data_IF_323691296734
#
_entry.id   IF_323691296734
#
_cell.length_a   1.000
_cell.length_b   1.000
_cell.length_c   1.000
_cell.angle_alpha   90.00
_cell.angle_beta   90.00
_cell.angle_gamma   90.00
#
_symmetry.space_group_name_H-M   'P 1'
#
loop_
_entity.id
_entity.type
_entity.pdbx_description
1 polymer ?
#
# COMPACT_ATOMS: atom_id res chain seq x y z
N UNK A 1 -2.03 -21.51 51.74
CA UNK A 1 -1.66 -22.65 52.06
C UNK A 1 -1.64 -23.25 50.55
N UNK A 2 -0.50 -24.00 49.80
CA UNK A 2 0.17 -24.85 48.95
C UNK A 2 -0.65 -24.94 47.77
N UNK A 3 0.09 -24.66 46.31
CA UNK A 3 0.93 -25.71 45.73
C UNK A 3 0.06 -26.77 44.93
N UNK A 4 0.07 -26.60 43.44
CA UNK A 4 1.14 -27.00 42.96
C UNK A 4 1.14 -27.98 42.72
N UNK A 5 1.38 -28.84 40.96
CA UNK A 5 1.95 -29.74 40.10
C UNK A 5 1.03 -31.05 40.00
N UNK A 6 0.73 -31.39 38.86
CA UNK A 6 1.25 -32.23 38.06
C UNK A 6 1.39 -32.45 36.46
N UNK A 7 2.64 -32.46 35.74
CA UNK A 7 3.27 -32.36 34.62
C UNK A 7 3.82 -33.63 33.96
N UNK A 8 3.73 -33.89 33.03
CA UNK A 8 4.63 -35.02 32.42
C UNK A 8 3.45 -36.81 31.97
N UNK A 9 3.57 -37.31 30.83
CA UNK A 9 3.94 -38.40 30.41
C UNK A 9 3.50 -38.22 28.59
N UNK A 10 3.72 -39.03 28.06
CA UNK A 10 5.05 -39.55 27.90
C UNK A 10 5.72 -39.08 26.52
N UNK A 11 6.94 -39.78 26.08
CA UNK A 11 8.44 -39.45 25.42
C UNK A 11 9.03 -40.97 25.45
N UNK A 12 8.79 -41.38 24.09
CA UNK A 12 9.88 -42.52 23.34
C UNK A 12 8.98 -43.02 22.27
N UNK A 13 10.44 -43.29 21.00
CA UNK A 13 11.24 -44.13 20.93
C UNK A 13 12.13 -43.87 19.51
N UNK A 14 13.55 -44.02 20.25
CA UNK A 14 14.71 -44.18 19.73
C UNK A 14 14.95 -44.62 18.60
N UNK A 15 15.91 -44.17 17.56
CA UNK A 15 17.16 -44.17 16.74
C UNK A 15 17.75 -45.56 16.57
N UNK A 16 18.43 -46.23 15.19
CA UNK A 16 19.32 -46.74 15.10
C UNK A 16 19.26 -46.75 13.53
N UNK A 17 20.57 -46.81 12.51
CA UNK A 17 20.78 -47.19 11.57
C UNK A 17 21.68 -46.28 10.98
N UNK A 18 23.14 -46.14 11.32
CA UNK A 18 24.81 -45.75 10.56
C UNK A 18 24.80 -47.43 10.03
N UNK A 19 25.39 -47.49 8.95
CA UNK A 19 26.65 -47.72 8.16
C UNK A 19 27.15 -47.67 7.07
N UNK A 20 28.66 -47.17 7.29
CA UNK A 20 29.58 -46.65 6.69
C UNK A 20 30.18 -48.24 6.26
N UNK A 21 30.89 -48.64 4.64
CA UNK A 21 31.37 -49.30 4.63
C UNK A 21 32.60 -48.89 3.77
N UNK A 22 33.33 -48.70 4.15
CA UNK A 22 34.95 -48.13 3.80
C UNK A 22 35.58 -49.50 2.59
N UNK A 23 35.71 -49.75 1.73
CA UNK A 23 36.50 -50.93 0.82
C UNK A 23 37.80 -50.54 0.50
N UNK A 24 38.67 -50.09 1.16
CA UNK A 24 40.35 -50.02 0.16
C UNK A 24 40.44 -50.93 -0.85
N UNK A 25 40.73 -50.85 -1.82
CA UNK A 25 41.30 -51.85 -2.62
C UNK A 25 42.09 -51.46 -3.66
N UNK A 26 44.07 -51.76 -3.74
CA UNK A 26 44.59 -50.76 -4.90
C UNK A 26 44.67 -51.76 -5.69
N UNK A 27 44.75 -51.07 -7.33
CA UNK A 27 45.57 -51.56 -8.62
C UNK A 27 45.76 -50.71 -9.46
N UNK A 28 47.18 -50.31 -9.55
CA UNK A 28 47.63 -49.47 -10.63
C UNK A 28 47.36 -50.85 -11.96
N UNK A 29 46.72 -49.66 -12.96
CA UNK A 29 46.81 -49.90 -14.68
C UNK A 29 46.99 -48.82 -15.57
N UNK A 30 47.92 -48.30 -15.89
CA UNK A 30 47.71 -47.21 -16.73
C UNK A 30 46.65 -47.01 -18.25
N UNK A 31 45.96 -46.36 -17.95
CA UNK A 31 44.91 -45.60 -19.12
C UNK A 31 44.98 -44.57 -19.47
N UNK A 32 44.75 -44.39 -21.21
CA UNK A 32 45.12 -43.06 -21.47
C UNK A 32 43.65 -42.21 -21.10
N UNK A 33 43.74 -41.04 -20.69
CA UNK A 33 43.01 -39.99 -20.88
C UNK A 33 42.40 -39.61 -21.94
N UNK A 34 40.88 -39.55 -21.77
CA UNK A 34 40.08 -39.17 -22.61
C UNK A 34 40.07 -37.73 -22.73
N UNK A 35 40.22 -37.22 -23.99
CA UNK A 35 39.94 -35.65 -23.92
C UNK A 35 38.40 -35.52 -22.79
N UNK A 36 38.69 -34.51 -22.65
CA UNK A 36 37.76 -33.54 -21.56
C UNK A 36 36.68 -33.56 -22.73
N UNK A 37 35.50 -33.22 -22.97
CA UNK A 37 34.86 -32.60 -23.95
C UNK A 37 34.90 -30.65 -23.24
N UNK A 38 35.19 -30.18 -24.12
CA UNK A 38 35.34 -28.44 -23.71
C UNK A 38 34.04 -28.23 -22.99
N UNK A 39 34.11 -27.84 -21.70
CA UNK A 39 32.68 -27.32 -21.05
C UNK A 39 32.00 -26.32 -21.84
N UNK A 40 30.97 -26.61 -22.03
CA UNK A 40 29.81 -26.06 -22.60
C UNK A 40 29.66 -25.13 -21.46
N UNK A 41 30.32 -23.72 -21.55
CA UNK A 41 29.55 -23.00 -20.59
C UNK A 41 27.97 -22.54 -20.67
N UNK A 42 27.85 -23.56 -19.59
CA UNK A 42 26.19 -23.50 -19.24
C UNK A 42 26.47 -21.73 -18.64
N UNK A 43 25.36 -20.94 -18.89
CA UNK A 43 25.17 -19.28 -18.82
C UNK A 43 24.21 -19.72 -17.56
N UNK A 44 25.54 -19.05 -16.50
CA UNK A 44 25.06 -18.94 -14.83
C UNK A 44 23.78 -18.87 -15.22
N UNK A 45 22.50 -19.08 -14.60
CA UNK A 45 21.61 -18.75 -14.81
C UNK A 45 20.91 -17.30 -14.04
N UNK A 46 20.50 -16.59 -14.70
CA UNK A 46 20.87 -15.48 -14.31
C UNK A 46 19.90 -15.22 -12.96
N UNK A 47 20.29 -14.27 -11.99
CA UNK A 47 19.50 -14.13 -10.65
C UNK A 47 18.11 -13.85 -11.05
N UNK A 48 16.82 -13.67 -10.32
CA UNK A 48 15.60 -13.30 -10.27
C UNK A 48 15.57 -12.30 -10.95
N UNK A 49 16.65 -11.36 -10.25
CA UNK A 49 16.41 -9.56 -9.82
C UNK A 49 17.98 -9.45 -10.50
N UNK A 50 18.43 -8.38 -11.09
CA UNK A 50 19.57 -7.40 -11.11
C UNK A 50 18.94 -6.31 -10.24
N UNK A 51 19.73 -6.60 -8.82
CA UNK A 51 19.13 -5.10 -8.03
C UNK A 51 20.15 -4.28 -7.99
N UNK A 52 18.99 -3.14 -7.88
CA UNK A 52 19.49 -1.99 -7.63
C UNK A 52 20.23 -1.60 -5.94
N UNK A 53 21.21 -0.51 -5.57
CA UNK A 53 21.39 0.49 -4.71
C UNK A 53 20.79 1.52 -5.00
N UNK A 54 19.66 1.61 -3.87
CA UNK A 54 19.40 3.37 -4.03
C UNK A 54 20.02 4.07 -2.63
N UNK A 55 20.81 5.11 -2.57
CA UNK A 55 21.32 5.79 -1.53
C UNK A 55 19.94 6.10 -0.87
N UNK A 56 19.52 6.38 0.24
CA UNK A 56 18.85 6.66 0.78
C UNK A 56 19.13 7.54 2.50
N UNK A 57 18.04 8.06 3.44
CA UNK A 57 18.23 8.67 4.57
C UNK A 57 17.38 8.69 5.21
N UNK A 58 17.38 8.28 6.53
CA UNK A 58 15.70 8.02 7.70
C UNK A 58 15.94 9.39 8.27
N UNK A 59 14.68 10.12 8.60
CA UNK A 59 14.56 10.49 9.67
C UNK A 59 14.32 9.87 10.96
N UNK A 60 14.97 9.82 11.87
CA UNK A 60 14.84 9.48 13.05
C UNK A 60 15.16 10.60 14.62
N UNK A 61 14.69 10.35 15.46
CA UNK A 61 14.56 11.08 17.00
C UNK A 61 14.71 13.05 16.28
N UNK A 62 14.42 13.27 15.15
CA UNK A 62 13.87 14.65 14.78
C UNK A 62 15.41 14.73 13.91
N UNK A 63 15.59 13.83 13.60
CA UNK A 63 16.90 14.62 12.57
C UNK A 63 17.14 13.37 11.16
N UNK A 64 17.59 13.81 10.46
CA UNK A 64 18.44 13.02 9.06
C UNK A 64 19.56 11.90 9.52
N UNK A 65 19.16 11.19 9.52
CA UNK A 65 20.24 10.01 9.95
C UNK A 65 21.57 10.45 8.44
N UNK A 66 23.07 9.81 8.60
CA UNK A 66 23.66 10.14 7.16
C UNK A 66 22.97 8.84 6.31
N UNK A 67 23.56 9.45 4.78
CA UNK A 67 23.16 8.38 3.57
C UNK A 67 23.76 7.46 3.67
N UNK A 68 23.00 6.49 3.35
CA UNK A 68 23.49 4.95 3.16
C UNK A 68 23.03 4.16 2.07
N UNK A 69 23.20 2.74 1.83
CA UNK A 69 22.63 1.84 0.97
C UNK A 69 22.30 0.70 1.74
N UNK A 70 22.72 0.88 3.21
CA UNK A 70 22.58 -0.67 3.96
C UNK A 70 21.35 -1.34 3.73
N UNK A 71 19.80 -0.77 3.80
CA UNK A 71 18.62 -1.68 3.99
C UNK A 71 18.17 -1.54 2.16
N UNK A 72 18.86 -1.18 1.15
CA UNK A 72 18.47 -0.84 -0.03
C UNK A 72 19.17 -1.67 -1.30
N UNK A 73 19.91 -2.35 -0.29
CA UNK A 73 20.75 -3.40 -1.45
C UNK A 73 20.24 -4.33 -2.26
N UNK A 74 18.79 -4.39 -2.14
CA UNK A 74 17.63 -5.34 -3.16
C UNK A 74 17.06 -3.92 -2.97
N UNK A 75 17.08 -3.40 -3.99
CA UNK A 75 16.40 -2.46 -4.31
C UNK A 75 15.13 -3.55 -5.76
N UNK A 76 14.53 -3.71 -5.97
CA UNK A 76 13.45 -4.18 -7.16
C UNK A 76 12.61 -3.58 -7.72
N UNK A 77 13.28 -3.34 -9.19
CA UNK A 77 12.03 -2.74 -10.17
C UNK A 77 11.81 -3.40 -11.18
N UNK A 78 10.86 -3.10 -11.64
CA UNK A 78 10.43 -4.11 -13.19
C UNK A 78 11.32 -4.60 -14.00
N UNK A 79 11.76 -3.20 -14.69
CA UNK A 79 12.85 -3.05 -15.99
C UNK A 79 13.88 -3.83 -15.43
N UNK A 80 14.32 -4.56 -14.11
CA UNK A 80 15.54 -5.16 -13.83
C UNK A 80 14.89 -6.44 -13.22
N UNK A 81 13.48 -7.01 -13.51
CA UNK A 81 13.00 -8.42 -13.86
C UNK A 81 13.78 -9.24 -14.63
N UNK A 82 14.54 -10.25 -14.45
CA UNK A 82 15.24 -11.00 -15.61
C UNK A 82 14.69 -12.06 -16.22
N UNK A 83 13.04 -12.58 -15.44
CA UNK A 83 12.73 -13.45 -15.77
C UNK A 83 11.26 -12.73 -15.97
N UNK A 84 10.89 -11.74 -15.90
CA UNK A 84 9.01 -11.49 -16.00
C UNK A 84 9.46 -11.33 -17.54
N UNK A 85 8.44 -11.87 -17.85
CA UNK A 85 7.93 -11.75 -19.16
C UNK A 85 5.85 -11.42 -19.14
N UNK A 86 5.43 -10.14 -19.30
CA UNK A 86 4.52 -9.52 -18.86
C UNK A 86 3.34 -10.46 -19.83
N UNK A 87 2.31 -10.68 -19.02
CA UNK A 87 1.13 -11.24 -19.58
C UNK A 87 0.28 -9.92 -20.24
N UNK A 88 -0.47 -10.13 -21.69
CA UNK A 88 -1.36 -9.86 -22.15
C UNK A 88 -2.56 -10.22 -22.43
N UNK A 89 -2.78 -11.72 -22.30
CA UNK A 89 -4.05 -11.99 -22.47
C UNK A 89 -5.15 -12.03 -21.31
N UNK A 90 -5.68 -11.00 -20.95
CA UNK A 90 -6.64 -10.59 -20.08
C UNK A 90 -7.72 -9.18 -20.15
N UNK A 91 -8.57 -9.19 -20.03
CA UNK A 91 -9.35 -7.44 -20.34
C UNK A 91 -9.24 -7.27 -19.13
N UNK A 92 -9.79 -6.15 -19.02
CA UNK A 92 -10.31 -4.78 -17.86
C UNK A 92 -11.67 -4.44 -17.64
N UNK A 93 -12.37 -4.30 -16.40
CA UNK A 93 -13.00 -3.35 -16.42
C UNK A 93 -13.11 -1.93 -16.65
N UNK A 94 -13.46 -1.12 -17.11
CA UNK A 94 -13.15 0.05 -16.66
C UNK A 94 -12.81 0.45 -15.71
N UNK A 95 -13.05 -0.02 -14.37
CA UNK A 95 -12.20 -0.55 -12.82
C UNK A 95 -10.94 -0.56 -13.10
N UNK A 96 -10.25 -1.17 -14.35
CA UNK A 96 -9.20 -1.53 -13.99
C UNK A 96 -8.91 -3.15 -13.50
N UNK A 97 -10.08 -3.62 -12.83
CA UNK A 97 -10.46 -5.03 -12.91
C UNK A 97 -9.98 -5.68 -13.76
N UNK A 98 -9.36 -7.67 -13.77
CA UNK A 98 -9.09 -7.89 -14.37
C UNK A 98 -10.26 -9.20 -14.80
N UNK A 99 -11.07 -9.07 -15.81
CA UNK A 99 -12.06 -10.07 -16.22
C UNK A 99 -11.81 -11.62 -16.19
N UNK A 100 -12.54 -12.98 -15.50
CA UNK A 100 -12.18 -13.93 -16.11
C UNK A 100 -11.90 -14.73 -15.05
N UNK A 101 -11.21 -14.14 -13.76
CA UNK A 101 -11.09 -15.10 -12.91
C UNK A 101 -12.01 -15.54 -12.32
N UNK A 102 -12.19 -16.71 -11.44
CA UNK A 102 -13.24 -17.35 -10.55
C UNK A 102 -13.38 -17.36 -9.43
N UNK A 103 -13.91 -16.56 -8.64
CA UNK A 103 -13.87 -16.31 -7.31
C UNK A 103 -14.29 -17.84 -6.96
N UNK A 104 -13.63 -18.00 -5.77
CA UNK A 104 -13.92 -19.57 -4.81
C UNK A 104 -15.07 -19.05 -3.34
N UNK A 105 -14.62 -17.63 -3.23
CA UNK A 105 -15.60 -16.86 -1.94
C UNK A 105 -16.02 -15.47 -2.83
N UNK A 106 -16.92 -15.01 -2.32
CA UNK A 106 -17.14 -13.94 -2.45
C UNK A 106 -18.21 -13.24 -1.41
N UNK A 107 -18.00 -12.29 -0.67
CA UNK A 107 -18.83 -11.51 0.39
C UNK A 107 -19.13 -9.97 0.01
N UNK A 108 -20.15 -9.40 0.44
CA UNK A 108 -20.55 -7.94 -0.18
C UNK A 108 -21.66 -8.20 -1.42
N UNK A 109 -22.91 -6.94 -1.67
CA UNK A 109 -23.72 -7.04 -2.44
C UNK A 109 -22.89 -6.77 -3.87
N UNK A 110 -23.81 -7.26 -5.02
CA UNK A 110 -23.62 -7.31 -6.56
C UNK A 110 -23.69 -5.77 -6.82
N UNK A 111 -23.22 -5.48 -7.96
CA UNK A 111 -22.60 -4.15 -8.62
C UNK A 111 -22.16 -2.74 -7.49
N UNK A 112 -21.43 -3.38 -6.36
CA UNK A 112 -20.48 -2.39 -5.22
C UNK A 112 -19.89 -3.20 -5.50
N UNK A 113 -18.51 -2.60 -4.52
CA UNK A 113 -17.18 -3.33 -4.43
C UNK A 113 -17.16 -4.59 -3.40
N UNK A 114 -17.01 -5.68 -3.46
CA UNK A 114 -16.88 -6.73 -2.63
C UNK A 114 -15.38 -7.38 -2.53
N UNK A 115 -15.50 -8.33 -1.28
CA UNK A 115 -14.20 -8.63 -0.96
C UNK A 115 -14.69 -10.26 -1.67
N UNK A 116 -12.94 -10.83 -2.64
CA UNK A 116 -13.54 -11.91 -3.52
C UNK A 116 -12.00 -12.78 -2.68
N UNK A 117 -11.69 -14.43 -2.71
CA UNK A 117 -10.68 -14.90 -3.28
C UNK A 117 -10.57 -15.65 -4.69
N UNK A 118 -9.57 -16.06 -4.83
CA UNK A 118 -9.88 -16.06 -6.68
C UNK A 118 -8.40 -17.17 -6.53
N UNK A 119 -8.47 -18.21 -6.40
CA UNK A 119 -7.01 -19.10 -6.60
C UNK A 119 -5.94 -19.49 -5.02
N UNK A 120 -6.84 -18.71 -3.96
CA UNK A 120 -6.16 -18.39 -3.09
C UNK A 120 -5.58 -17.16 -2.66
N UNK A 121 -5.81 -16.44 -3.51
CA UNK A 121 -5.67 -14.76 -3.53
C UNK A 121 -6.49 -14.36 -3.30
N UNK A 122 -6.48 -13.03 -2.13
CA UNK A 122 -8.00 -12.28 -1.48
C UNK A 122 -7.56 -10.71 -3.45
N UNK A 123 -8.82 -10.32 -3.52
CA UNK A 123 -9.03 -9.58 -4.41
C UNK A 123 -10.40 -8.18 -4.23
N UNK A 124 -10.54 -7.32 -4.50
CA UNK A 124 -11.57 -6.82 -4.76
C UNK A 124 -12.58 -7.35 -6.09
N UNK A 125 -13.47 -7.59 -5.71
CA UNK A 125 -14.61 -7.75 -6.96
C UNK A 125 -14.98 -6.02 -7.22
N UNK A 126 -14.74 -5.27 -8.43
CA UNK A 126 -15.62 -4.04 -8.78
C UNK A 126 -17.20 -4.31 -8.92
N UNK A 127 -18.03 -3.03 -8.99
CA UNK A 127 -19.10 -2.91 -9.74
C UNK A 127 -19.40 -3.82 -11.14
N UNK A 128 -18.42 -3.96 -11.72
CA UNK A 128 -18.95 -4.85 -12.95
C UNK A 128 -18.21 -5.75 -12.76
N UNK A 129 -17.98 -6.61 -11.85
CA UNK A 129 -17.51 -8.44 -11.61
C UNK A 129 -16.06 -8.38 -12.26
N UNK A 130 -14.73 -7.16 -12.30
CA UNK A 130 -13.43 -7.60 -12.58
C UNK A 130 -12.96 -7.81 -11.15
N UNK A 131 -11.74 -8.44 -10.97
CA UNK A 131 -11.03 -8.81 -9.95
C UNK A 131 -9.93 -7.54 -9.99
N UNK A 132 -10.28 -6.70 -8.50
CA UNK A 132 -9.29 -6.07 -8.70
C UNK A 132 -8.48 -5.19 -7.73
N UNK A 133 -7.27 -5.07 -7.98
CA UNK A 133 -6.28 -4.23 -6.97
C UNK A 133 -6.35 -2.82 -7.02
N UNK A 134 -6.36 -2.44 -5.72
CA UNK A 134 -6.33 -0.77 -5.65
C UNK A 134 -4.53 -0.42 -5.55
N UNK A 135 -4.64 0.53 -6.20
CA UNK A 135 -3.63 1.58 -6.49
C UNK A 135 -3.88 2.64 -6.77
N UNK A 136 -3.81 3.24 -5.13
CA UNK A 136 -4.17 4.71 -5.59
C UNK A 136 -3.35 6.14 -4.83
N UNK A 137 -3.76 7.32 -4.68
CA UNK A 137 -3.34 8.66 -4.15
C UNK A 137 -4.46 9.36 -3.04
N UNK A 138 -3.66 9.39 -1.94
CA UNK A 138 -4.29 9.83 -0.40
C UNK A 138 -4.57 11.28 -0.73
N UNK A 139 -5.72 12.16 -0.65
CA UNK A 139 -5.43 13.49 -0.18
C UNK A 139 -5.71 14.07 -1.45
N UNK A 140 -6.07 13.79 -2.64
CA UNK A 140 -6.92 14.53 -3.80
C UNK A 140 -7.74 15.41 -3.75
N UNK A 141 -6.94 16.75 -3.31
CA UNK A 141 -7.45 17.93 -3.24
C UNK A 141 -6.63 19.12 -3.40
N UNK A 142 -7.22 20.36 -3.95
CA UNK A 142 -6.16 21.25 -3.41
C UNK A 142 -5.65 21.56 -2.19
N UNK A 143 -4.18 22.15 -2.00
CA UNK A 143 -3.56 22.49 -1.20
C UNK A 143 -4.28 23.18 -0.36
N UNK A 144 -4.06 23.85 0.57
CA UNK A 144 -4.61 25.02 1.70
C UNK A 144 -3.79 25.84 2.09
N UNK A 145 -2.06 25.71 2.40
CA UNK A 145 -1.36 27.13 2.11
C UNK A 145 -1.35 28.02 1.74
N UNK A 146 -1.11 29.21 1.54
CA UNK A 146 -1.16 30.39 1.14
C UNK A 146 -0.52 30.33 -0.16
N UNK A 147 0.69 29.13 -0.41
CA UNK A 147 1.85 28.71 -1.24
C UNK A 147 0.93 28.13 -2.33
N UNK A 148 -0.12 27.05 -2.15
CA UNK A 148 -1.12 25.98 -2.42
C UNK A 148 -2.07 26.93 -3.33
N UNK A 149 -2.79 28.06 -2.64
CA UNK A 149 -3.49 29.13 -3.16
C UNK A 149 -3.42 29.39 -3.95
N UNK A 150 -2.07 30.11 -4.02
CA UNK A 150 -1.82 31.16 -5.18
C UNK A 150 -0.71 30.06 -6.14
N UNK A 151 -0.40 29.50 -6.05
CA UNK A 151 -0.41 28.18 -7.38
C UNK A 151 -1.65 28.02 -8.03
N UNK A 152 -2.48 27.30 -7.27
CA UNK A 152 -3.81 27.14 -7.81
C UNK A 152 -4.77 28.19 -8.58
N UNK A 153 -4.65 29.14 -8.22
CA UNK A 153 -5.13 30.43 -9.14
C UNK A 153 -4.70 30.81 -9.83
N UNK A 154 -3.28 31.01 -10.21
CA UNK A 154 -2.21 30.71 -10.77
C UNK A 154 -2.24 29.67 -12.17
N UNK A 155 -2.25 28.64 -12.01
CA UNK A 155 -1.76 27.63 -12.55
C UNK A 155 -3.58 26.64 -13.50
N UNK A 156 -4.45 26.93 -12.50
CA UNK A 156 -6.21 26.87 -13.17
C UNK A 156 -7.22 27.37 -12.97
N UNK A 157 -7.31 28.55 -11.89
CA UNK A 157 -7.66 29.32 -11.70
C UNK A 157 -9.36 29.34 -11.40
N UNK A 158 -9.88 27.63 -11.46
CA UNK A 158 -11.01 26.94 -10.90
C UNK A 158 -10.72 25.67 -10.72
N UNK A 159 -11.96 25.14 -10.24
CA UNK A 159 -11.87 23.72 -9.41
C UNK A 159 -12.12 22.61 -10.73
N UNK A 160 -13.25 23.51 -11.80
CA UNK A 160 -13.37 22.55 -12.97
C UNK A 160 -12.25 22.15 -13.52
N UNK A 161 -11.20 23.69 -13.60
CA UNK A 161 -10.42 22.80 -14.54
C UNK A 161 -9.17 21.76 -13.50
N UNK A 162 -9.13 22.32 -12.76
CA UNK A 162 -8.09 21.24 -11.68
C UNK A 162 -8.76 20.17 -11.68
N UNK A 163 -9.58 19.96 -11.77
CA UNK A 163 -10.34 18.43 -11.06
C UNK A 163 -10.27 17.21 -12.75
N UNK A 164 -10.60 18.27 -13.74
CA UNK A 164 -10.41 17.78 -15.35
C UNK A 164 -9.09 17.34 -15.69
N UNK A 165 -7.69 18.20 -15.30
CA UNK A 165 -5.96 18.04 -15.50
C UNK A 165 -5.84 17.20 -14.48
N UNK A 166 -6.33 16.93 -13.12
CA UNK A 166 -6.09 16.37 -12.39
C UNK A 166 -6.66 14.77 -12.23
N UNK A 167 -8.13 15.04 -13.27
CA UNK A 167 -8.88 13.59 -13.63
C UNK A 167 -8.11 13.27 -14.80
N UNK A 168 -7.33 13.79 -15.42
CA UNK A 168 -6.94 13.03 -16.82
C UNK A 168 -4.74 12.89 -16.15
N UNK A 169 -4.55 13.39 -15.00
CA UNK A 169 -3.05 13.13 -14.36
C UNK A 169 -3.46 11.55 -13.94
N UNK A 170 -4.16 10.99 -13.17
CA UNK A 170 -5.14 9.80 -12.53
C UNK A 170 -5.09 8.92 -14.02
N UNK A 171 -5.92 9.38 -14.77
CA UNK A 171 -6.12 8.35 -15.48
C UNK A 171 -4.88 8.07 -16.58
N UNK A 172 -4.03 8.88 -16.96
CA UNK A 172 -2.59 8.97 -17.89
C UNK A 172 -1.64 8.06 -16.80
N UNK A 173 -1.76 7.83 -15.78
CA UNK A 173 -0.82 6.88 -14.92
C UNK A 173 -1.73 5.76 -14.54
N UNK A 174 -3.17 5.37 -14.71
CA UNK A 174 -3.50 4.28 -14.64
C UNK A 174 -4.28 3.96 -12.89
N UNK A 175 -4.40 4.85 -12.36
CA UNK A 175 -4.33 5.30 -10.77
C UNK A 175 -6.08 4.94 -10.68
N UNK A 176 -6.41 3.93 -10.12
CA UNK A 176 -8.28 3.30 -10.32
C UNK A 176 -8.24 3.72 -8.41
N UNK A 177 -8.15 4.41 -7.66
CA UNK A 177 -8.25 4.68 -5.90
C UNK A 177 -7.99 6.33 -5.91
N UNK A 178 -8.54 6.95 -5.18
CA UNK A 178 -8.29 8.26 -4.45
C UNK A 178 -8.93 8.28 -3.09
N UNK A 179 -8.65 8.80 -2.40
CA UNK A 179 -9.65 10.03 -1.19
C UNK A 179 -9.00 11.32 -1.05
N UNK A 180 -10.51 11.56 -1.33
CA UNK A 180 -10.72 13.50 -1.18
C UNK A 180 -9.40 14.07 0.11
N UNK A 181 -9.68 13.07 1.73
CA UNK A 181 -9.07 13.28 3.01
C UNK A 181 -9.40 15.13 3.53
N UNK A 182 -10.84 14.72 3.37
CA UNK A 182 -11.97 15.95 4.70
C UNK A 182 -11.40 15.70 6.27
N UNK A 183 -11.07 16.72 6.32
CA UNK A 183 -10.84 16.57 8.18
C UNK A 183 -12.40 16.61 8.76
N UNK A 184 -13.36 16.96 8.17
CA UNK A 184 -14.83 15.45 8.50
C UNK A 184 -15.34 15.07 7.31
N UNK A 185 -16.01 13.88 7.06
CA UNK A 185 -16.50 13.19 6.17
C UNK A 185 -17.09 13.94 5.49
N UNK A 186 -17.15 13.85 4.20
CA UNK A 186 -17.91 15.14 3.48
C UNK A 186 -18.07 13.80 2.11
N UNK A 187 -19.19 14.17 1.24
CA UNK A 187 -19.32 13.65 -0.34
C UNK A 187 -18.42 14.61 -1.07
N UNK A 188 -17.84 13.53 -2.25
CA UNK A 188 -17.14 14.59 -3.15
C UNK A 188 -17.47 15.68 -3.46
N UNK A 189 -17.32 16.82 -3.95
CA UNK A 189 -18.05 17.88 -4.24
C UNK A 189 -18.15 17.58 -5.47
N UNK A 190 -20.16 17.69 -6.12
CA UNK A 190 -19.82 17.60 -7.08
C UNK A 190 -19.87 18.13 -8.53
N UNK A 191 -18.93 19.58 -8.06
CA UNK A 191 -18.76 20.25 -9.17
C UNK A 191 -17.56 19.46 -9.51
N UNK A 192 -16.24 18.64 -9.00
CA UNK A 192 -14.85 18.05 -9.16
C UNK A 192 -15.56 16.88 -9.21
N UNK A 193 -16.02 15.99 -9.05
CA UNK A 193 -16.61 14.49 -9.11
C UNK A 193 -16.65 14.14 -10.23
N UNK A 194 -17.23 14.48 -11.53
CA UNK A 194 -17.30 13.84 -12.86
C UNK A 194 -15.71 13.46 -12.99
N UNK A 195 -14.97 14.83 -12.84
CA UNK A 195 -13.61 14.50 -13.41
C UNK A 195 -12.99 13.63 -12.86
N UNK A 196 -12.68 14.17 -11.38
CA UNK A 196 -11.78 12.96 -10.84
C UNK A 196 -12.44 11.60 -10.70
N UNK A 197 -13.72 10.98 -10.46
CA UNK A 197 -14.08 9.64 -10.74
C UNK A 197 -14.55 8.66 -11.66
N UNK A 198 -14.51 9.63 -12.79
CA UNK A 198 -14.95 9.07 -14.26
C UNK A 198 -14.51 9.87 -15.19
N UNK A 199 -12.73 9.94 -15.09
CA UNK A 199 -11.97 10.57 -16.54
C UNK A 199 -12.11 9.51 -17.27
N UNK A 200 -12.32 10.25 -18.61
CA UNK A 200 -12.56 9.62 -19.72
C UNK A 200 -13.41 8.20 -19.89
N UNK A 201 -12.48 7.30 -20.04
CA UNK A 201 -13.11 5.96 -19.77
C UNK A 201 -13.27 5.14 -18.83
N UNK A 202 -12.00 5.46 -17.94
CA UNK A 202 -11.97 5.20 -16.56
C UNK A 202 -12.93 5.04 -15.47
N UNK A 203 -13.23 4.46 -14.58
CA UNK A 203 -14.23 4.76 -13.39
C UNK A 203 -13.07 4.62 -12.48
N UNK A 204 -12.88 5.50 -11.25
CA UNK A 204 -12.01 5.46 -10.40
C UNK A 204 -13.00 5.05 -9.11
N UNK A 205 -11.98 4.11 -7.88
CA UNK A 205 -12.79 4.02 -6.68
C UNK A 205 -12.52 5.09 -5.33
N UNK A 206 -13.16 5.09 -5.05
CA UNK A 206 -12.41 5.87 -3.41
C UNK A 206 -13.53 5.52 -1.90
N UNK A 207 -12.64 5.85 -0.80
CA UNK A 207 -12.84 5.26 0.17
C UNK A 207 -12.56 7.11 1.37
N UNK A 208 -13.08 7.27 2.48
CA UNK A 208 -12.88 8.18 3.07
C UNK A 208 -12.58 8.06 4.59
N UNK A 209 -11.88 8.74 5.34
CA UNK A 209 -11.59 8.60 7.08
C UNK A 209 -13.27 9.07 7.38
N UNK A 210 -13.68 7.94 7.91
CA UNK A 210 -14.74 7.80 9.47
C UNK A 210 -14.09 8.36 10.68
N UNK A 211 -13.93 9.16 11.02
CA UNK A 211 -13.10 10.05 11.89
C UNK A 211 -13.60 9.52 13.34
N UNK A 212 -14.31 8.60 13.75
CA UNK A 212 -15.14 7.82 14.88
C UNK A 212 -14.80 9.08 16.36
N UNK A 213 -13.61 8.23 16.71
CA UNK A 213 -12.76 8.90 17.63
C UNK A 213 -12.35 10.25 18.02
N UNK A 214 -11.97 10.82 17.07
CA UNK A 214 -11.42 12.19 16.76
C UNK A 214 -12.97 13.24 16.78
N UNK A 215 -13.58 12.73 16.28
CA UNK A 215 -15.08 13.13 16.02
C UNK A 215 -16.12 13.61 17.31
N UNK A 216 -15.92 12.25 17.99
CA UNK A 216 -16.80 12.69 19.34
C UNK A 216 -15.83 13.47 20.01
N UNK A 217 -14.24 13.31 20.31
CA UNK A 217 -13.44 14.65 21.15
C UNK A 217 -13.69 15.85 20.61
N UNK A 218 -13.39 16.29 19.39
CA UNK A 218 -13.99 17.42 19.06
C UNK A 218 -15.27 18.33 19.20
N UNK A 219 -16.24 17.28 18.97
CA UNK A 219 -18.10 18.01 19.06
C UNK A 219 -18.04 17.50 20.87
N UNK A 220 -17.85 16.87 21.75
CA UNK A 220 -17.91 16.24 22.96
C UNK A 220 -16.92 17.25 24.02
N UNK A 221 -15.81 17.41 23.94
CA UNK A 221 -14.51 17.81 25.05
C UNK A 221 -15.16 18.80 25.74
N UNK A 222 -16.11 20.21 24.99
CA UNK A 222 -16.45 21.04 25.80
C UNK A 222 -18.10 20.45 26.31
N UNK A 223 -18.63 19.30 26.14
CA UNK A 223 -19.75 18.93 27.36
C UNK A 223 -19.19 17.97 28.42
N UNK A 224 -17.88 17.34 27.96
CA UNK A 224 -17.50 16.66 29.10
C UNK A 224 -17.62 17.04 29.96
N UNK A 225 -18.56 16.56 31.64
CA UNK A 225 -18.32 16.97 32.92
C UNK A 225 -16.72 17.33 33.60
N UNK A 226 -15.11 17.26 32.62
CA UNK A 226 -14.36 17.39 33.11
C UNK A 226 -13.51 17.98 32.12
N UNK A 227 -12.52 18.73 32.22
CA UNK A 227 -11.58 19.38 31.29
C UNK A 227 -10.63 18.23 30.49
N UNK A 228 -10.89 17.88 29.53
CA UNK A 228 -10.32 16.82 28.81
C UNK A 228 -8.91 17.55 27.67
N UNK A 229 -7.89 16.71 28.17
CA UNK A 229 -6.72 17.72 27.88
C UNK A 229 -5.92 16.27 27.20
N UNK A 230 -6.00 16.66 25.45
CA UNK A 230 -5.33 15.65 24.76
C UNK A 230 -4.04 15.39 24.49
N UNK A 231 -2.80 16.37 24.70
CA UNK A 231 -1.58 16.28 25.11
C UNK A 231 -1.37 15.09 26.26
N UNK A 232 -1.96 15.16 27.77
CA UNK A 232 -1.87 14.53 28.59
C UNK A 232 -2.37 13.24 28.69
N UNK A 233 -3.46 12.95 28.18
CA UNK A 233 -4.05 11.85 27.71
C UNK A 233 -4.11 10.83 26.83
N UNK A 234 -4.30 9.94 26.93
CA UNK A 234 -4.89 9.05 25.60
C UNK A 234 -5.97 9.10 24.88
N UNK A 235 -6.33 9.53 24.00
CA UNK A 235 -7.62 9.46 23.41
C UNK A 235 -8.37 8.54 23.84
N UNK A 236 -7.85 7.07 23.96
CA UNK A 236 -8.57 6.33 23.99
C UNK A 236 -9.46 6.15 25.23
N UNK A 237 -9.10 7.16 26.08
CA UNK A 237 -10.10 6.70 27.13
C UNK A 237 -11.88 7.29 27.24
N UNK A 238 -11.71 7.91 25.80
CA UNK A 238 -13.09 8.84 25.88
C UNK A 238 -14.10 7.45 25.18
N UNK A 239 -13.13 6.66 24.64
CA UNK A 239 -14.52 5.44 24.46
C UNK A 239 -15.17 5.02 25.72
N UNK A 240 -14.58 4.77 26.71
CA UNK A 240 -15.53 5.21 28.23
C UNK A 240 -16.45 5.67 29.08
N UNK A 241 -16.51 7.00 27.57
CA UNK A 241 -17.51 7.72 28.10
C UNK A 241 -18.74 7.65 28.04
N UNK A 242 -19.71 7.61 28.80
CA UNK A 242 -21.42 7.32 28.51
C UNK A 242 -22.14 7.67 27.28
N UNK A 243 -21.65 8.39 27.11
CA UNK A 243 -22.88 8.79 25.58
C UNK A 243 -22.21 8.22 24.47
N UNK A 244 -20.70 7.44 24.29
CA UNK A 244 -19.75 7.48 23.32
C UNK A 244 -20.50 6.71 22.39
N UNK A 245 -20.70 5.63 22.52
CA UNK A 245 -21.79 4.75 21.85
C UNK A 245 -23.03 5.68 21.33
N UNK A 246 -23.68 5.78 21.72
CA UNK A 246 -24.46 6.48 20.97
C UNK A 246 -24.56 7.66 20.32
N UNK A 247 -23.42 8.35 20.33
CA UNK A 247 -22.94 9.17 19.64
C UNK A 247 -22.59 8.94 18.52
N UNK A 248 -21.63 7.71 18.50
CA UNK A 248 -20.85 6.84 17.30
C UNK A 248 -21.73 6.17 16.32
N UNK A 249 -23.31 5.94 16.67
CA UNK A 249 -24.37 4.52 16.25
C UNK A 249 -24.62 5.95 15.21
N UNK A 250 -25.13 7.30 16.07
CA UNK A 250 -26.31 8.33 15.16
C UNK A 250 -24.90 8.77 13.86
N UNK A 251 -23.89 9.16 13.98
CA UNK A 251 -22.49 9.86 13.58
C UNK A 251 -22.04 8.91 11.95
N UNK A 252 -21.88 7.21 12.37
CA UNK A 252 -22.09 6.14 11.46
C UNK A 252 -23.84 6.26 10.66
N UNK A 253 -24.89 6.25 10.95
CA UNK A 253 -25.99 6.70 10.73
C UNK A 253 -26.04 7.42 9.24
N UNK A 254 -26.20 8.86 10.28
CA UNK A 254 -25.58 9.83 8.91
C UNK A 254 -25.24 9.82 8.22
N UNK A 255 -23.21 9.49 8.61
CA UNK A 255 -22.37 9.61 7.64
C UNK A 255 -22.73 8.62 6.43
N UNK A 256 -23.16 7.32 6.58
CA UNK A 256 -23.26 6.45 6.18
C UNK A 256 -24.68 6.44 4.43
N UNK A 257 -25.19 7.48 5.48
CA UNK A 257 -26.28 7.86 4.20
C UNK A 257 -26.30 8.68 3.12
N UNK A 258 -24.78 9.19 3.67
CA UNK A 258 -24.47 10.02 1.94
C UNK A 258 -24.05 9.41 1.00
N UNK A 259 -23.79 8.31 1.67
CA UNK A 259 -22.70 7.24 0.42
C UNK A 259 -23.58 6.26 -0.11
N UNK A 260 -24.44 5.89 0.76
CA UNK A 260 -25.81 5.11 -0.15
C UNK A 260 -25.83 4.86 -1.51
N UNK A 261 -25.67 3.79 -2.23
CA UNK A 261 -25.79 3.49 -3.49
C UNK A 261 -24.47 4.00 -4.60
N UNK A 262 -23.62 4.68 -3.85
CA UNK A 262 -22.19 5.13 -4.92
C UNK A 262 -21.59 4.22 -5.24
N UNK A 263 -21.63 3.57 -6.01
CA UNK A 263 -20.96 2.42 -6.64
C UNK A 263 -19.37 2.90 -6.97
N UNK A 264 -18.90 4.37 -6.89
CA UNK A 264 -17.33 4.19 -6.87
C UNK A 264 -17.00 3.89 -5.16
N UNK A 265 -17.76 4.59 -4.32
CA UNK A 265 -17.51 4.12 -3.15
C UNK A 265 -17.04 2.88 -2.21
N UNK A 266 -15.89 2.34 -2.07
CA UNK A 266 -15.14 1.09 -1.51
C UNK A 266 -15.91 0.67 -0.33
N UNK A 267 -16.08 1.64 0.98
CA UNK A 267 -16.14 1.97 2.21
C UNK A 267 -15.31 2.97 3.10
N UNK A 268 -15.34 2.97 4.67
CA UNK A 268 -14.67 3.89 5.73
C UNK A 268 -13.79 3.42 5.77
N UNK A 269 -12.27 4.21 5.75
CA UNK A 269 -11.45 3.90 6.94
C UNK A 269 -12.41 4.57 8.31
N UNK A 270 -11.89 3.75 9.56
CA UNK A 270 -12.45 4.01 10.91
C UNK A 270 -11.16 4.63 11.47
N UNK A 271 -11.24 5.75 11.81
CA UNK A 271 -9.93 6.47 12.47
C UNK A 271 -8.59 6.45 11.52
N UNK A 272 -7.98 6.98 12.10
CA UNK A 272 -6.22 7.17 11.45
C UNK A 272 -5.12 7.03 12.50
N UNK A 273 -4.81 6.07 12.71
CA UNK A 273 -3.30 5.87 13.59
C UNK A 273 -3.47 6.12 15.02
N UNK A 274 -4.59 5.47 15.21
CA UNK A 274 -4.77 5.40 16.78
C UNK A 274 -3.74 5.08 18.03
N UNK A 275 -3.86 6.08 19.04
CA UNK A 275 -2.68 5.66 19.72
C UNK A 275 -2.44 4.46 20.72
N UNK A 276 -2.61 3.52 20.03
CA UNK A 276 -2.11 2.13 20.69
C UNK A 276 -0.45 2.17 21.22
N UNK A 277 -0.46 2.23 22.30
CA UNK A 277 1.21 2.33 22.82
C UNK A 277 1.87 1.20 23.18
N UNK A 278 0.88 -0.02 23.19
CA UNK A 278 1.36 -1.21 23.59
C UNK A 278 0.69 -2.38 22.84
N UNK A 279 1.67 -3.60 23.18
CA UNK A 279 1.51 -4.84 22.37
C UNK A 279 1.46 -5.74 23.21
N UNK A 280 0.66 -6.76 23.73
CA UNK A 280 0.67 -7.59 24.81
C UNK A 280 2.08 -7.05 26.06
N UNK A 281 1.58 -6.11 26.10
CA UNK A 281 2.47 -5.20 27.48
C UNK A 281 3.42 -4.69 27.40
N UNK A 282 3.85 -4.98 26.20
CA UNK A 282 5.28 -4.25 25.82
C UNK A 282 5.01 -2.64 25.35
N UNK A 283 5.11 -1.69 25.50
CA UNK A 283 5.41 -0.25 24.99
C UNK A 283 6.04 -0.47 24.35
N UNK A 284 5.83 0.01 22.88
CA UNK A 284 6.20 0.23 21.40
C UNK A 284 6.88 1.70 21.75
N UNK A 285 8.11 2.31 21.35
CA UNK A 285 8.46 4.10 21.79
C UNK A 285 8.27 4.55 19.86
N UNK A 286 7.39 3.99 19.07
CA UNK A 286 7.07 4.64 17.80
C UNK A 286 7.86 5.65 17.07
N UNK A 287 9.45 5.50 17.69
CA UNK A 287 10.14 6.83 16.85
C UNK A 287 10.78 6.71 15.42
N UNK A 288 10.15 5.74 14.76
CA UNK A 288 10.65 6.06 13.28
C UNK A 288 8.58 5.41 12.65
N UNK A 289 8.82 5.81 11.75
CA UNK A 289 8.05 6.50 10.70
C UNK A 289 7.36 7.03 9.68
N UNK A 290 8.87 7.83 9.15
CA UNK A 290 8.92 8.71 8.07
C UNK A 290 9.66 7.81 6.59
N UNK A 291 8.74 7.98 5.48
CA UNK A 291 9.36 7.18 4.12
C UNK A 291 10.92 8.10 4.14
N UNK A 292 11.87 7.11 3.72
CA UNK A 292 12.70 7.33 3.60
C UNK A 292 13.26 8.48 2.47
N UNK A 293 13.91 9.81 2.62
CA UNK A 293 14.78 10.45 1.53
C UNK A 293 15.32 10.58 0.33
N UNK A 294 15.39 10.40 -0.38
CA UNK A 294 15.94 9.81 -1.47
C UNK A 294 16.58 11.04 -2.48
N UNK A 295 17.38 11.13 -3.05
CA UNK A 295 18.37 11.62 -4.11
C UNK A 295 17.11 12.57 -5.42
N UNK A 296 16.48 11.45 -5.65
CA UNK A 296 16.15 12.12 -7.19
C UNK A 296 14.19 11.39 -7.38
N UNK A 297 13.78 12.26 -7.86
CA UNK A 297 12.25 11.92 -8.38
C UNK A 297 12.42 10.27 -8.71
N UNK A 298 13.65 9.84 -9.44
CA UNK A 298 13.64 8.66 -10.02
C UNK A 298 14.23 7.73 -9.42
N UNK A 299 14.35 7.85 -8.37
CA UNK A 299 14.79 6.97 -6.66
C UNK A 299 13.63 6.68 -5.94
N UNK A 300 12.70 7.91 -5.88
CA UNK A 300 11.18 8.02 -5.64
C UNK A 300 10.52 6.53 -6.07
N UNK A 301 10.43 6.79 -7.24
CA UNK A 301 10.04 5.61 -8.21
C UNK A 301 10.48 3.92 -8.08
N UNK A 302 11.92 4.29 -8.20
CA UNK A 302 12.33 2.71 -8.30
C UNK A 302 11.90 2.49 -6.32
N UNK A 303 11.69 3.18 -5.60
CA UNK A 303 11.59 2.52 -4.27
C UNK A 303 9.80 2.08 -4.19
N UNK A 304 9.01 2.59 -4.82
CA UNK A 304 7.51 2.54 -5.17
C UNK A 304 7.64 1.45 -5.49
N UNK A 305 8.28 1.11 -6.51
CA UNK A 305 8.21 -0.27 -7.14
C UNK A 305 8.82 -1.41 -6.08
N UNK A 306 9.44 -0.99 -5.77
CA UNK A 306 10.53 -2.07 -4.72
C UNK A 306 9.34 -2.34 -3.53
N UNK A 307 8.90 -1.35 -3.17
CA UNK A 307 7.70 -1.43 -2.27
C UNK A 307 6.68 -2.41 -2.38
N UNK A 308 6.06 -2.08 -3.64
CA UNK A 308 4.59 -2.25 -4.18
C UNK A 308 5.10 -3.84 -4.76
N UNK A 309 5.86 -4.54 -5.63
CA UNK A 309 6.70 -5.60 -5.50
C UNK A 309 6.24 -6.32 -4.62
N UNK A 310 6.89 -6.25 -3.49
CA UNK A 310 6.59 -7.14 -2.01
C UNK A 310 4.83 -7.24 -1.79
N UNK A 311 4.12 -6.25 -1.92
CA UNK A 311 3.01 -6.07 -2.05
C UNK A 311 2.13 -7.03 -2.96
N UNK A 312 2.96 -7.70 -4.36
CA UNK A 312 2.17 -7.80 -4.86
C UNK A 312 2.30 -9.29 -4.50
N UNK A 313 3.69 -10.00 -3.95
CA UNK A 313 3.88 -11.23 -3.81
C UNK A 313 2.96 -11.56 -2.48
N UNK A 314 2.17 -10.69 -1.94
CA UNK A 314 1.21 -10.91 -0.83
C UNK A 314 -0.22 -10.75 -1.36
N UNK A 315 -0.43 -12.31 -1.24
CA UNK A 315 -1.31 -13.08 -1.57
C UNK A 315 -3.00 -12.35 -0.86
N UNK A 316 -2.70 -12.11 0.44
CA UNK A 316 -3.95 -11.36 0.96
C UNK A 316 -3.90 -9.67 0.97
N UNK A 317 -3.03 -9.41 -0.02
CA UNK A 317 -2.82 -7.59 -0.18
C UNK A 317 -3.89 -7.57 -1.01
N UNK A 318 -4.92 -6.36 -1.59
CA UNK A 318 -5.27 -5.81 -1.96
C UNK A 318 -5.34 -4.63 -2.97
N UNK A 319 -4.12 -4.30 -2.69
CA UNK A 319 -3.76 -3.23 -3.16
C UNK A 319 -3.02 -2.03 -1.86
N UNK A 320 -2.86 -0.74 -2.54
CA UNK A 320 -1.92 0.73 -1.87
C UNK A 320 -2.18 1.38 -2.36
N UNK A 321 -2.33 2.47 -1.31
CA UNK A 321 -2.37 4.01 -1.28
C UNK A 321 -1.02 4.68 -1.15
N UNK A 322 -0.70 5.52 -1.92
CA UNK A 322 0.26 6.84 -1.99
C UNK A 322 -0.44 7.88 -1.23
N UNK A 323 0.68 8.19 0.10
CA UNK A 323 0.88 9.35 0.70
C UNK A 323 1.71 10.66 0.10
N UNK A 324 0.98 11.63 -0.30
CA UNK A 324 -0.02 12.12 -0.89
C UNK A 324 -0.20 12.52 -2.20
N UNK A 325 -0.97 13.34 -2.93
CA UNK A 325 -1.43 14.19 -3.91
C UNK A 325 -0.65 15.15 -3.90
N UNK A 326 -0.29 15.98 -2.95
CA UNK A 326 0.17 17.55 -3.02
C UNK A 326 1.88 17.33 -2.26
N UNK A 327 2.39 17.87 -2.62
CA UNK A 327 3.57 18.14 -1.41
C UNK A 327 3.06 18.90 -0.48
N UNK A 328 3.67 18.60 0.78
CA UNK A 328 3.34 19.28 1.86
C UNK A 328 4.21 20.70 2.24
N UNK A 329 3.17 21.71 2.65
CA UNK A 329 4.19 23.17 3.27
C UNK A 329 3.21 22.95 4.69
N UNK A 330 4.50 23.70 5.26
CA UNK A 330 3.96 23.56 6.74
C UNK A 330 3.89 25.30 7.39
N UNK A 331 3.20 25.44 8.07
CA UNK A 331 2.82 27.07 8.76
C UNK A 331 4.60 28.16 8.56
N UNK A 332 5.25 27.38 8.57
CA UNK A 332 6.79 27.93 8.95
C UNK A 332 7.38 28.00 7.35
N UNK A 333 6.65 27.72 6.53
CA UNK A 333 7.56 27.56 5.00
C UNK A 333 8.25 26.85 5.08
N UNK A 334 8.01 25.39 5.05
CA UNK A 334 9.28 24.22 5.18
C UNK A 334 8.16 23.67 4.23
N UNK A 335 8.74 23.15 2.94
CA UNK A 335 8.04 22.03 1.65
C UNK A 335 8.32 20.98 2.63
N UNK A 336 7.35 19.74 2.25
CA UNK A 336 8.27 18.55 1.97
C UNK A 336 7.38 17.86 0.80
N UNK A 337 8.43 17.21 0.37
CA UNK A 337 8.21 16.04 -1.15
C UNK A 337 8.14 14.70 -0.93
N UNK A 338 6.06 15.19 -0.65
CA UNK A 338 5.55 13.98 -0.60
C UNK A 338 4.72 13.16 -1.84
N UNK A 339 4.16 14.51 -2.19
CA UNK A 339 3.13 14.44 -3.48
C UNK A 339 3.80 13.79 -4.09
N UNK A 340 2.63 13.51 -5.25
CA UNK A 340 3.06 13.20 -6.72
C UNK A 340 3.00 14.66 -7.86
N UNK A 341 2.35 15.69 -6.94
CA UNK A 341 3.06 16.86 -7.58
C UNK A 341 3.18 18.17 -6.42
N UNK A 342 3.67 18.71 -6.95
CA UNK A 342 4.45 19.71 -6.03
C UNK A 342 3.52 20.97 -5.55
N UNK A 343 4.11 22.14 -4.92
CA UNK A 343 3.37 22.97 -4.54
C UNK A 343 2.41 23.65 -5.37
N UNK A 344 3.83 24.07 -6.62
CA UNK A 344 2.86 24.40 -7.52
C UNK A 344 1.88 23.61 -8.65
N UNK A 345 1.44 22.32 -8.03
CA UNK A 345 0.61 21.60 -8.97
C UNK A 345 1.57 20.91 -9.97
N UNK A 346 2.95 20.82 -10.13
CA UNK A 346 3.93 20.42 -11.26
C UNK A 346 3.96 18.99 -11.08
N UNK A 347 3.71 17.72 -11.86
CA UNK A 347 3.63 16.93 -11.65
C UNK A 347 5.15 16.07 -11.75
N UNK A 348 5.31 15.28 -10.71
CA UNK A 348 6.49 14.61 -10.56
C UNK A 348 6.79 13.20 -12.09
N UNK A 349 6.77 13.80 -13.07
CA UNK A 349 7.07 12.67 -13.99
C UNK A 349 8.18 11.66 -13.89
N UNK A 350 9.41 11.48 -13.72
CA UNK A 350 10.39 10.75 -13.37
C UNK A 350 9.97 9.50 -12.11
N UNK A 351 8.47 10.59 -11.30
CA UNK A 351 8.19 9.29 -10.16
C UNK A 351 7.28 8.82 -11.08
N UNK A 352 5.92 9.59 -11.16
CA UNK A 352 4.53 9.06 -12.09
C UNK A 352 4.85 8.10 -13.41
N UNK A 353 6.21 7.98 -14.05
CA UNK A 353 6.15 7.36 -14.70
C UNK A 353 6.61 5.59 -14.14
N UNK A 354 7.27 5.43 -13.03
CA UNK A 354 7.11 4.70 -12.40
C UNK A 354 6.45 3.86 -11.77
N UNK A 355 5.41 4.64 -11.05
CA UNK A 355 3.65 4.29 -10.89
C UNK A 355 3.27 3.81 -12.05
N UNK A 356 3.22 4.07 -13.17
CA UNK A 356 2.18 3.93 -14.45
C UNK A 356 2.26 2.38 -15.29
N UNK A 357 3.95 2.11 -15.13
CA UNK A 357 4.72 1.09 -15.34
C UNK A 357 4.02 0.19 -14.17
N UNK A 358 4.26 0.47 -13.00
CA UNK A 358 3.65 -1.04 -12.53
C UNK A 358 2.07 -0.56 -12.54
N UNK A 359 1.20 -0.05 -12.11
CA UNK A 359 -0.13 -0.29 -12.13
C UNK A 359 -0.84 -0.94 -13.61
N UNK A 360 0.24 -0.74 -14.91
CA UNK A 360 -0.28 -1.40 -16.31
C UNK A 360 0.04 -2.90 -15.95
N UNK A 361 1.12 -3.25 -15.15
CA UNK A 361 1.60 -4.55 -14.88
C UNK A 361 0.93 -5.25 -13.88
N UNK A 362 0.25 -4.70 -12.79
CA UNK A 362 0.07 -5.35 -11.63
C UNK A 362 -0.66 -7.13 -12.13
N UNK A 363 -1.62 -6.95 -13.02
CA UNK A 363 -2.60 -8.46 -13.44
C UNK A 363 -1.00 -9.41 -13.64
N UNK A 364 -0.32 -8.95 -14.62
CA UNK A 364 0.54 -9.74 -15.09
C UNK A 364 1.87 -10.21 -14.04
N UNK A 365 1.85 -9.24 -13.50
CA UNK A 365 2.71 -9.38 -12.13
C UNK A 365 2.26 -10.53 -11.09
N UNK A 366 1.05 -10.47 -10.86
CA UNK A 366 0.92 -11.48 -9.86
C UNK A 366 0.51 -12.94 -10.60
N UNK A 367 0.06 -12.84 -12.18
CA UNK A 367 0.40 -14.04 -12.49
C UNK A 367 2.16 -14.50 -12.80
N UNK A 368 2.87 -13.64 -12.67
CA UNK A 368 3.90 -14.20 -12.54
C UNK A 368 4.87 -14.58 -11.25
N UNK A 369 4.31 -14.24 -9.99
CA UNK A 369 4.63 -14.20 -8.44
C UNK A 369 3.46 -15.90 -8.04
N UNK A 370 2.35 -15.98 -8.80
CA UNK A 370 1.61 -16.62 -8.25
C UNK A 370 1.79 -18.05 -9.24
N UNK A 371 2.45 -18.08 -9.66
CA UNK A 371 2.91 -19.14 -10.48
C UNK A 371 4.23 -19.47 -10.23
N UNK A 372 4.83 -19.07 -9.75
CA UNK A 372 6.15 -19.04 -9.07
C UNK A 372 5.94 -19.69 -8.41
N UNK A 373 5.13 -19.35 -6.76
CA UNK A 373 4.96 -20.07 -5.54
C UNK A 373 4.09 -21.29 -5.55
N UNK A 374 3.88 -22.12 -6.40
CA UNK A 374 3.30 -22.83 -7.00
C UNK A 374 4.43 -24.44 -7.58
N UNK A 375 5.43 -23.84 -7.88
CA UNK A 375 6.63 -24.64 -8.15
C UNK A 375 7.79 -24.64 -7.05
#
# INVERSE_FOLDING_TARGET
>A
MRKHIIYRYFLFLSLVGLMQLTLSCSSSSNEIEPLKPEGEDTPLEKDEYTFMNVEYRKWQNGTFQAWTTADSRETRTIDNMNWYTPSSDYSRTAWGGRIGLQPSSVVGKEGFFRVANCGGRSYLLDPDNGAVIIHGIQHVRPGESTAHKKAFGTRYGSEARWSEETGKLLADNHINYISYGSNRIEVFPAAVRGNLLTPKTQKIAYAENLYLLRTFMWDMSKNLGYAFDDDKYNRLVLLFEPTFATYIDRLVQEKSALFAGDRHFIGFYLDNELPFASYQGTGYANTEGGGWLVHTQKNRGEFYQNFCLRLLETRNCVGWVHFEYNDGYDSNGKASNKGVVSIEYEPYESFLSQMRQLNLSVHSLIDYYDIKSVQ
#
